data_IF_565514164134
#
_entry.id   IF_565514164134
#
_cell.length_a   1.000
_cell.length_b   1.000
_cell.length_c   1.000
_cell.angle_alpha   90.00
_cell.angle_beta   90.00
_cell.angle_gamma   90.00
#
_symmetry.space_group_name_H-M   'P 1'
#
loop_
_entity.id
_entity.type
_entity.pdbx_description
1 polymer ?
#
# COMPACT_ATOMS: atom_id res chain seq x y z
N UNK A 1 23.21 -12.18 -8.18
CA UNK A 1 22.36 -13.20 -8.66
C UNK A 1 21.92 -13.77 -7.76
N UNK A 2 20.65 -14.51 -7.93
CA UNK A 2 19.74 -14.66 -6.82
C UNK A 2 20.77 -16.04 -6.22
N UNK A 3 20.39 -16.45 -4.66
CA UNK A 3 21.43 -17.11 -4.02
C UNK A 3 20.06 -18.21 -4.03
N UNK A 4 20.37 -19.62 -3.75
CA UNK A 4 19.64 -21.02 -4.26
C UNK A 4 18.86 -20.77 -2.53
N UNK A 5 19.97 -20.24 -1.39
CA UNK A 5 19.50 -20.17 -0.34
C UNK A 5 18.13 -19.22 -0.21
N UNK A 6 18.11 -17.90 -0.94
CA UNK A 6 16.88 -16.97 -0.78
C UNK A 6 15.81 -17.18 -1.13
N UNK A 7 16.48 -18.01 -2.61
CA UNK A 7 15.06 -18.59 -3.68
C UNK A 7 14.35 -19.88 -2.48
N UNK A 8 14.86 -20.41 -1.82
CA UNK A 8 14.66 -21.51 -1.10
C UNK A 8 13.77 -21.02 0.02
N UNK A 9 14.05 -19.53 0.86
CA UNK A 9 13.00 -19.05 1.66
C UNK A 9 12.01 -18.26 1.47
N UNK A 10 12.43 -17.61 -0.24
CA UNK A 10 10.85 -16.85 -0.80
C UNK A 10 10.02 -18.10 -0.99
N UNK A 11 10.11 -19.27 -1.20
CA UNK A 11 9.32 -20.28 -1.31
C UNK A 11 8.64 -20.83 -0.37
N UNK A 12 9.27 -20.73 1.04
CA UNK A 12 9.06 -21.04 1.91
C UNK A 12 8.03 -19.84 3.08
N UNK A 13 8.18 -18.87 2.46
CA UNK A 13 6.74 -17.44 2.38
C UNK A 13 5.75 -18.56 2.06
N UNK A 14 5.36 -19.61 1.39
CA UNK A 14 3.97 -20.32 1.15
C UNK A 14 3.43 -21.36 2.19
N UNK A 15 4.47 -21.46 3.28
CA UNK A 15 4.14 -22.62 4.24
C UNK A 15 3.99 -21.87 5.46
N UNK A 16 3.06 -22.19 6.27
CA UNK A 16 2.93 -22.09 7.54
C UNK A 16 3.98 -22.02 8.67
N UNK A 17 4.23 -23.13 8.86
CA UNK A 17 5.51 -23.42 9.53
C UNK A 17 6.61 -22.96 9.34
N UNK A 18 7.23 -22.79 8.17
CA UNK A 18 8.34 -22.28 7.85
C UNK A 18 8.43 -20.56 7.70
N UNK A 19 7.11 -19.72 7.75
CA UNK A 19 7.02 -18.49 6.84
C UNK A 19 7.44 -17.54 7.90
N UNK A 20 7.31 -17.97 9.15
CA UNK A 20 7.84 -16.88 9.77
C UNK A 20 9.44 -16.97 10.02
N UNK A 21 10.23 -17.65 10.04
CA UNK A 21 11.53 -17.98 10.08
C UNK A 21 11.77 -17.15 8.97
N UNK A 22 11.56 -17.43 7.76
CA UNK A 22 11.87 -17.35 6.16
C UNK A 22 12.00 -15.91 6.37
N UNK A 23 10.39 -14.66 6.73
CA UNK A 23 10.17 -13.45 6.20
C UNK A 23 11.31 -12.99 7.25
N UNK A 24 11.65 -14.19 8.75
CA UNK A 24 12.45 -13.00 9.50
C UNK A 24 14.55 -12.99 8.85
N UNK A 25 14.55 -14.12 8.21
CA UNK A 25 15.91 -14.23 7.77
C UNK A 25 16.21 -13.36 6.42
N UNK A 26 14.84 -13.28 5.55
CA UNK A 26 14.77 -12.67 4.38
C UNK A 26 14.74 -11.14 4.78
N UNK A 27 14.72 -10.30 5.76
CA UNK A 27 14.58 -8.68 6.42
C UNK A 27 16.05 -9.04 7.23
N UNK A 28 16.57 -10.13 7.65
CA UNK A 28 18.01 -9.95 7.91
C UNK A 28 18.76 -9.78 6.97
N UNK A 29 18.81 -10.30 5.55
CA UNK A 29 19.40 -10.16 5.00
C UNK A 29 19.38 -8.43 3.91
N UNK A 30 18.21 -8.03 4.18
CA UNK A 30 18.30 -6.44 3.88
C UNK A 30 18.38 -6.52 2.28
N UNK A 31 19.15 -5.49 1.77
CA UNK A 31 19.05 -5.34 0.71
C UNK A 31 19.58 -6.16 -0.08
N UNK A 32 20.44 -7.26 0.17
CA UNK A 32 20.81 -8.24 -0.60
C UNK A 32 19.82 -9.61 -1.29
N UNK A 33 18.65 -9.55 -0.74
CA UNK A 33 17.48 -10.25 -0.75
C UNK A 33 16.44 -9.77 -1.57
N UNK A 34 16.68 -8.33 -1.92
CA UNK A 34 15.47 -7.40 -2.82
C UNK A 34 15.17 -8.32 -4.23
N UNK A 35 16.52 -8.56 -5.07
CA UNK A 35 16.15 -9.18 -5.98
C UNK A 35 15.25 -10.73 -6.45
N UNK A 36 15.27 -11.25 -5.59
CA UNK A 36 14.88 -12.25 -5.11
C UNK A 36 13.03 -12.47 -4.59
N UNK A 37 13.40 -11.73 -3.56
CA UNK A 37 11.93 -11.15 -3.39
C UNK A 37 11.09 -10.20 -4.33
N UNK A 38 11.57 -9.44 -4.96
CA UNK A 38 11.27 -9.19 -6.25
C UNK A 38 10.69 -10.06 -7.02
N UNK A 39 11.55 -10.84 -7.54
CA UNK A 39 10.72 -12.48 -8.30
C UNK A 39 10.20 -13.12 -7.59
N UNK A 40 9.88 -13.26 -6.25
CA UNK A 40 8.85 -13.28 -5.59
C UNK A 40 7.49 -12.81 -5.75
N UNK A 41 7.31 -11.63 -6.44
CA UNK A 41 6.31 -10.99 -6.47
C UNK A 41 5.07 -12.10 -7.53
N UNK A 42 5.83 -12.76 -8.48
CA UNK A 42 5.39 -13.52 -10.21
C UNK A 42 5.30 -14.39 -9.44
N UNK A 43 5.87 -15.05 -8.10
CA UNK A 43 5.08 -16.55 -7.66
C UNK A 43 4.01 -16.66 -7.75
N UNK A 44 3.47 -18.41 -8.39
CA UNK A 44 2.40 -18.98 -8.01
C UNK A 44 0.94 -18.73 -7.21
N UNK A 45 1.97 -19.26 -6.05
CA UNK A 45 1.24 -18.98 -4.75
C UNK A 45 0.98 -17.63 -4.35
N UNK A 46 -0.59 -16.99 -4.07
CA UNK A 46 -0.34 -16.01 -3.62
C UNK A 46 0.11 -15.10 -2.47
N UNK A 47 -0.01 -16.67 -1.29
CA UNK A 47 0.77 -15.75 -0.04
C UNK A 47 2.07 -15.49 -0.29
N UNK A 48 2.95 -16.16 -1.24
CA UNK A 48 4.45 -15.43 -1.24
C UNK A 48 4.13 -14.42 -1.69
N UNK A 49 3.31 -14.38 -2.87
CA UNK A 49 3.47 -12.83 -3.58
C UNK A 49 3.11 -11.73 -2.23
N UNK A 50 2.21 -12.04 -1.29
CA UNK A 50 1.45 -11.27 -0.02
C UNK A 50 2.53 -10.95 0.48
N UNK A 51 3.54 -11.43 1.00
CA UNK A 51 4.14 -11.86 1.81
C UNK A 51 5.91 -10.78 1.29
N UNK A 52 5.76 -11.55 -0.07
CA UNK A 52 6.65 -10.63 -0.43
C UNK A 52 6.48 -8.60 -0.83
N UNK A 53 5.44 -8.70 -0.80
CA UNK A 53 4.99 -7.40 -0.77
C UNK A 53 5.54 -6.35 0.56
N UNK A 54 5.13 -7.16 1.44
CA UNK A 54 5.11 -6.79 3.19
C UNK A 54 7.01 -6.39 3.21
N UNK A 55 7.78 -7.68 3.17
CA UNK A 55 9.12 -7.70 2.85
C UNK A 55 9.55 -6.40 2.62
N UNK A 56 9.11 -5.58 1.14
CA UNK A 56 9.51 -4.94 0.16
C UNK A 56 9.02 -3.67 0.73
N UNK A 57 7.60 -3.40 1.79
CA UNK A 57 6.96 -2.34 2.43
C UNK A 57 8.21 -2.39 3.76
N UNK A 58 8.56 -3.12 4.44
CA UNK A 58 9.23 -3.07 5.30
C UNK A 58 11.14 -2.97 5.38
N UNK A 59 11.80 -2.86 4.14
CA UNK A 59 12.58 -2.80 3.73
C UNK A 59 12.85 -1.49 3.03
N UNK A 60 11.68 -0.57 2.51
CA UNK A 60 11.58 0.69 1.96
C UNK A 60 11.93 0.78 1.20
N UNK A 61 12.25 0.03 0.17
CA UNK A 61 12.86 0.19 -1.35
C UNK A 61 12.38 0.61 -2.69
N UNK A 62 12.96 2.00 -3.04
CA UNK A 62 12.16 2.74 -3.60
C UNK A 62 12.19 1.77 -5.47
N UNK A 63 13.12 1.23 -5.27
CA UNK A 63 12.95 0.49 -6.59
C UNK A 63 12.11 -0.44 -6.88
N UNK A 64 11.66 -0.56 -5.92
CA UNK A 64 10.03 -2.08 -5.46
C UNK A 64 9.08 -0.86 -5.49
N UNK A 65 8.80 0.39 -6.14
CA UNK A 65 7.92 0.77 -5.82
C UNK A 65 6.84 0.32 -7.74
N UNK A 66 7.49 0.24 -8.46
CA UNK A 66 6.87 0.11 -9.57
C UNK A 66 6.05 -1.75 -9.57
N UNK A 67 6.85 -2.62 -8.97
CA UNK A 67 6.73 -3.83 -8.70
C UNK A 67 5.49 -3.57 -7.90
N UNK A 68 5.32 -3.04 -6.74
CA UNK A 68 4.01 -2.39 -5.93
C UNK A 68 2.69 -2.43 -6.42
N UNK A 69 3.24 -1.29 -7.46
CA UNK A 69 2.15 -0.74 -8.07
C UNK A 69 1.38 -1.84 -9.23
N UNK A 70 2.03 -2.58 -9.68
CA UNK A 70 1.45 -3.75 -10.46
C UNK A 70 1.05 -4.92 -9.71
N UNK A 71 0.94 -5.16 -8.09
CA UNK A 71 0.72 -6.00 -7.39
C UNK A 71 -1.01 -5.28 -7.01
N UNK A 72 -0.93 -4.11 -7.65
CA UNK A 72 -2.65 -3.73 -7.00
C UNK A 72 -3.85 -4.44 -8.42
N UNK A 73 -2.82 -4.88 -8.82
CA UNK A 73 -3.95 -5.49 -9.95
C UNK A 73 -3.79 -6.99 -9.98
N UNK A 74 -3.40 -7.91 -8.79
CA UNK A 74 -3.24 -8.94 -8.61
C UNK A 74 -4.37 -9.63 -8.26
N UNK A 75 -5.29 -11.31 -8.70
CA UNK A 75 -6.26 -11.60 -8.85
C UNK A 75 -6.18 -11.83 -7.52
N UNK A 76 -5.97 -12.07 -6.28
CA UNK A 76 -5.83 -12.11 -4.68
C UNK A 76 -5.93 -10.93 -4.21
N UNK A 77 -6.70 -10.82 -3.21
CA UNK A 77 -6.99 -9.61 -2.38
C UNK A 77 -6.23 -9.41 -1.61
N UNK A 78 -5.67 -10.16 -0.45
CA UNK A 78 -4.62 -10.23 0.50
C UNK A 78 -3.32 -9.48 -0.41
N UNK A 79 -3.09 -9.96 -1.58
CA UNK A 79 -1.66 -9.02 -2.12
C UNK A 79 -2.27 -7.89 -2.23
N UNK A 80 -3.48 -7.66 -3.35
CA UNK A 80 -3.65 -6.14 -3.36
C UNK A 80 -3.59 -5.34 -2.35
N UNK A 81 -4.37 -5.68 -0.74
CA UNK A 81 -4.48 -5.07 0.32
C UNK A 81 -2.85 -5.05 0.94
N UNK A 82 -1.87 -6.28 0.83
CA UNK A 82 -0.45 -5.69 0.98
C UNK A 82 0.27 -4.72 0.03
N UNK A 83 0.37 -4.53 -1.34
CA UNK A 83 0.62 -3.58 -2.22
C UNK A 83 0.04 -2.36 -1.79
N UNK A 84 -1.00 -2.18 -1.28
CA UNK A 84 -2.22 -0.64 -1.12
C UNK A 84 -1.73 -0.44 0.69
N UNK A 85 -1.13 -1.18 1.57
CA UNK A 85 -0.52 -0.69 2.42
C UNK A 85 0.82 -0.48 2.17
N UNK A 86 1.98 -0.89 1.38
CA UNK A 86 3.29 -0.40 1.16
C UNK A 86 3.02 0.66 0.67
N UNK A 87 2.41 1.08 -0.56
CA UNK A 87 1.91 2.23 -1.06
C UNK A 87 1.65 3.68 -0.46
N UNK A 88 0.66 3.03 1.15
CA UNK A 88 0.15 3.93 1.87
C UNK A 88 0.76 4.02 3.05
N UNK A 89 1.65 3.74 3.42
CA UNK A 89 2.27 3.77 4.54
C UNK A 89 3.33 4.61 4.85
N UNK A 90 2.96 6.06 5.46
CA UNK A 90 3.70 7.11 5.75
C UNK A 90 4.47 6.67 7.01
N UNK A 91 4.15 5.60 7.89
CA UNK A 91 4.43 5.61 9.41
C UNK A 91 6.10 5.36 8.73
N UNK A 92 5.95 4.03 7.61
CA UNK A 92 7.30 3.56 7.69
C UNK A 92 8.35 4.25 6.50
N UNK A 93 8.13 5.26 6.70
CA UNK A 93 8.44 6.40 5.78
C UNK A 93 9.68 7.75 6.20
N UNK A 94 10.70 7.36 7.06
CA UNK A 94 11.18 9.01 7.80
C UNK A 94 11.34 10.00 6.65
N UNK A 95 11.74 9.45 5.52
CA UNK A 95 11.98 10.52 4.41
C UNK A 95 10.90 10.09 3.00
N UNK A 96 9.48 11.17 3.71
CA UNK A 96 8.29 10.82 3.15
C UNK A 96 8.25 10.54 1.13
N UNK A 97 9.40 11.35 0.47
CA UNK A 97 9.88 11.18 -1.00
C UNK A 97 10.08 10.56 -1.72
N UNK A 98 11.02 9.38 -0.97
CA UNK A 98 11.56 8.66 -1.82
C UNK A 98 11.13 7.79 -2.59
N UNK A 99 10.09 6.87 -1.84
CA UNK A 99 9.04 5.96 -1.41
C UNK A 99 7.65 5.98 -2.12
N UNK A 100 7.35 7.01 -2.56
CA UNK A 100 5.81 7.27 -3.54
C UNK A 100 6.30 7.18 -4.73
N UNK A 101 4.71 6.61 -5.39
CA UNK A 101 5.14 6.27 -6.50
C UNK A 101 4.60 7.82 -7.29
N UNK A 102 4.81 7.80 -8.51
CA UNK A 102 4.60 9.16 -9.08
C UNK A 102 3.00 9.61 -8.55
N UNK A 103 2.21 10.62 -8.30
CA UNK A 103 1.11 10.53 -7.79
C UNK A 103 0.03 10.51 -9.42
N UNK A 104 0.55 11.30 -10.54
CA UNK A 104 0.10 11.26 -11.36
C UNK A 104 -0.49 9.61 -11.64
N UNK A 105 0.34 8.86 -12.17
CA UNK A 105 0.02 7.14 -12.26
C UNK A 105 -0.46 6.83 -11.12
N UNK A 106 -0.32 6.56 -9.88
CA UNK A 106 -1.05 5.95 -9.05
C UNK A 106 -2.19 6.53 -8.51
N UNK A 107 -2.82 7.64 -8.25
CA UNK A 107 -3.95 8.02 -7.61
C UNK A 107 -5.36 7.85 -8.82
N UNK A 108 -5.69 7.68 -10.36
CA UNK A 108 -6.06 7.56 -10.80
C UNK A 108 -6.61 5.62 -10.39
N UNK A 109 -5.67 5.19 -10.27
CA UNK A 109 -5.82 3.78 -10.13
C UNK A 109 -6.18 3.67 -8.73
N UNK A 110 -5.57 4.06 -7.25
CA UNK A 110 -6.71 4.19 -5.95
C UNK A 110 -7.96 4.41 -6.11
N UNK A 111 -8.20 5.55 -7.10
CA UNK A 111 -9.41 6.09 -7.06
C UNK A 111 -10.14 4.81 -7.71
N UNK A 112 -10.06 4.30 -8.67
CA UNK A 112 -11.08 3.24 -9.56
C UNK A 112 -10.86 2.10 -8.27
N UNK A 113 -9.44 1.66 -7.78
CA UNK A 113 -9.79 0.33 -6.60
C UNK A 113 -10.70 0.72 -5.38
N UNK A 114 -11.19 1.91 -5.11
CA UNK A 114 -11.79 2.72 -4.06
C UNK A 114 -13.54 2.40 -4.39
N UNK A 115 -13.41 2.51 -5.99
CA UNK A 115 -14.49 2.25 -6.48
C UNK A 115 -15.35 1.28 -6.86
N UNK A 116 -14.20 0.16 -7.49
CA UNK A 116 -14.69 -0.70 -8.23
C UNK A 116 -14.02 -2.22 -7.43
N UNK A 117 -13.02 -2.09 -6.64
CA UNK A 117 -12.77 -3.38 -6.48
C UNK A 117 -13.83 -4.55 -6.22
N UNK A 118 -14.04 -5.67 -6.02
CA UNK A 118 -15.15 -6.48 -5.82
C UNK A 118 -14.97 -6.12 -3.95
N UNK A 119 -13.23 -6.26 -3.73
CA UNK A 119 -13.27 -7.18 -1.68
C UNK A 119 -13.26 -5.76 -1.10
N UNK A 120 -14.31 -5.74 -0.01
CA UNK A 120 -14.16 -4.86 0.66
C UNK A 120 -13.51 -4.38 1.41
N UNK A 121 -12.23 -5.25 1.41
CA UNK A 121 -11.11 -4.75 2.74
C UNK A 121 -9.93 -4.02 1.58
N UNK A 122 -10.02 -4.14 0.13
CA UNK A 122 -9.27 -3.50 -1.12
C UNK A 122 -9.79 -2.63 -0.73
N UNK A 123 -11.05 -2.20 -0.98
CA UNK A 123 -11.87 -0.79 -1.02
C UNK A 123 -11.33 0.33 0.03
N UNK A 124 -11.25 -0.66 1.37
CA UNK A 124 -11.36 0.61 2.41
C UNK A 124 -9.50 1.15 2.84
N UNK A 125 -8.58 0.03 2.00
CA UNK A 125 -7.31 0.26 2.08
C UNK A 125 -6.90 1.05 1.04
N UNK A 126 -7.92 1.27 -0.36
CA UNK A 126 -7.40 2.28 -1.40
C UNK A 126 -8.05 3.59 -0.32
N UNK A 127 -8.90 4.02 -0.06
CA UNK A 127 -9.62 5.19 0.70
C UNK A 127 -8.67 5.55 1.97
N UNK A 128 -7.38 4.77 2.30
CA UNK A 128 -6.49 5.16 2.64
C UNK A 128 -5.49 5.78 1.79
N UNK A 129 -5.07 5.38 1.07
CA UNK A 129 -4.14 5.49 -0.22
C UNK A 129 -4.64 6.46 -0.92
N UNK A 130 -5.75 7.10 -1.23
CA UNK A 130 -6.49 8.41 -1.66
C UNK A 130 -6.88 9.10 -0.79
N UNK A 131 -6.59 9.14 0.40
CA UNK A 131 -6.48 10.16 2.03
C UNK A 131 -5.33 10.49 1.68
N UNK A 132 -4.14 10.32 0.96
CA UNK A 132 -3.17 11.29 1.03
C UNK A 132 -3.11 12.37 0.28
N UNK A 133 -4.27 12.34 -0.67
CA UNK A 133 -4.58 13.86 -1.85
C UNK A 133 -5.56 14.45 -1.33
N UNK A 134 -6.29 14.03 -0.15
CA UNK A 134 -7.61 14.94 0.39
C UNK A 134 -7.05 15.98 0.31
N UNK A 135 -6.00 16.49 1.04
CA UNK A 135 -6.38 18.15 0.82
C UNK A 135 -5.73 18.84 -0.25
N UNK A 136 -5.36 18.36 -1.40
CA UNK A 136 -5.08 18.80 -2.51
C UNK A 136 -5.32 18.38 -3.98
N UNK A 137 -6.72 17.72 -3.58
CA UNK A 137 -7.21 17.38 -5.24
C UNK A 137 -8.49 17.05 -4.57
N UNK A 138 -9.55 18.17 -5.19
CA UNK A 138 -10.79 17.78 -5.29
C UNK A 138 -11.62 16.11 -6.01
N UNK A 139 -11.03 15.61 -7.07
CA UNK A 139 -10.98 14.15 -7.27
C UNK A 139 -11.04 13.30 -6.30
N UNK A 140 -9.75 13.42 -4.85
CA UNK A 140 -9.16 12.38 -4.14
C UNK A 140 -10.77 12.86 -3.24
N UNK A 141 -10.91 13.86 -3.00
CA UNK A 141 -12.54 14.30 -1.88
C UNK A 141 -13.47 13.97 -2.37
N UNK A 142 -13.86 14.12 -3.60
CA UNK A 142 -15.11 13.50 -4.18
C UNK A 142 -15.23 11.48 -4.07
N UNK A 143 -13.71 11.36 -4.40
CA UNK A 143 -14.12 9.58 -4.37
C UNK A 143 -14.18 9.06 -3.15
N UNK A 144 -13.71 9.67 -1.96
CA UNK A 144 -13.69 9.83 -0.39
C UNK A 144 -15.23 10.12 0.20
N UNK A 145 -15.93 11.25 -0.55
CA UNK A 145 -17.00 11.55 -0.10
C UNK A 145 -17.61 10.49 -0.79
N UNK A 146 -17.98 9.77 -1.76
CA UNK A 146 -18.44 8.67 -2.52
C UNK A 146 -18.66 7.26 -1.84
N UNK A 147 -17.63 6.95 -1.22
CA UNK A 147 -17.31 5.81 -0.77
C UNK A 147 -17.92 6.28 0.89
N UNK A 148 -17.48 6.79 1.67
CA UNK A 148 -17.94 7.65 2.67
C UNK A 148 -20.13 7.13 2.63
N UNK A 149 -20.22 8.00 1.44
CA UNK A 149 -22.02 8.36 1.30
C UNK A 149 -22.92 6.89 0.76
N UNK A 150 -21.90 6.21 -0.08
CA UNK A 150 -22.63 4.97 -0.71
C UNK A 150 -21.97 3.35 -1.00
N UNK A 151 -20.74 3.39 -0.75
CA UNK A 151 -20.18 2.25 -0.74
C UNK A 151 -21.22 0.99 0.39
N UNK A 152 -21.28 -0.17 -0.45
CA UNK A 152 -21.88 -1.56 0.05
C UNK A 152 -21.48 -1.65 1.32
N UNK A 153 -20.41 -1.54 1.81
CA UNK A 153 -19.71 -2.31 3.38
C UNK A 153 -19.80 -0.99 3.99
N UNK A 154 -20.39 -1.07 5.40
CA UNK A 154 -20.15 0.14 6.65
C UNK A 154 -18.64 0.16 6.93
N UNK A 155 -17.80 -0.73 6.70
CA UNK A 155 -16.63 -0.98 7.10
C UNK A 155 -15.77 0.20 6.08
N UNK A 156 -15.89 0.00 4.98
CA UNK A 156 -15.38 1.14 3.96
C UNK A 156 -15.93 2.60 4.16
N UNK A 157 -17.83 2.71 4.21
CA UNK A 157 -17.93 3.80 4.57
C UNK A 157 -17.67 4.69 5.63
N UNK A 158 -17.65 4.08 7.02
CA UNK A 158 -16.59 4.46 8.13
C UNK A 158 -15.11 4.67 7.81
N UNK A 159 -14.36 3.73 7.38
CA UNK A 159 -13.10 4.34 7.04
C UNK A 159 -12.88 5.58 5.90
N UNK A 160 -13.78 5.64 4.69
CA UNK A 160 -13.72 6.02 3.74
C UNK A 160 -13.85 8.11 4.48
N UNK A 161 -15.11 7.87 5.58
CA UNK A 161 -15.61 9.12 6.44
C UNK A 161 -14.31 9.32 7.17
N UNK A 162 -13.44 8.47 7.70
CA UNK A 162 -12.41 9.20 8.19
C UNK A 162 -11.23 10.33 7.82
N UNK A 163 -11.15 10.01 5.99
CA UNK A 163 -10.31 10.55 5.65
C UNK A 163 -10.99 11.65 4.70
N UNK A 164 -12.37 11.69 4.53
CA UNK A 164 -13.37 12.93 3.65
C UNK A 164 -13.71 13.81 4.97
N UNK A 165 -13.71 14.92 4.07
CA UNK A 165 -14.04 16.42 5.46
C UNK A 165 -14.71 16.21 6.43
N UNK A 166 -14.23 16.75 7.62
CA UNK A 166 -14.68 16.91 8.26
C UNK A 166 -14.52 15.17 9.25
N UNK A 167 -13.81 14.16 8.93
CA UNK A 167 -12.82 13.50 9.23
C UNK A 167 -12.12 13.11 10.10
N UNK A 168 -12.19 12.81 11.28
CA UNK A 168 -11.12 12.48 12.57
C UNK A 168 -9.61 12.69 11.85
N UNK A 169 -9.24 11.59 10.63
CA UNK A 169 -7.98 11.67 9.98
C UNK A 169 -7.60 12.65 9.25
N UNK A 170 -8.80 13.51 8.48
CA UNK A 170 -8.94 15.05 7.57
C UNK A 170 -8.55 15.45 8.47
N UNK A 171 -9.34 15.49 9.45
CA UNK A 171 -8.63 16.98 10.36
C UNK A 171 -7.39 16.96 10.96
N UNK A 172 -6.87 15.71 11.55
CA UNK A 172 -5.56 15.97 11.87
C UNK A 172 -4.16 15.94 10.68
N UNK A 173 -4.96 15.34 9.74
CA UNK A 173 -4.35 15.63 8.26
C UNK A 173 -3.86 16.99 7.79
N UNK A 174 -4.78 17.60 8.70
CA UNK A 174 -4.97 18.87 7.57
C UNK A 174 -3.45 19.96 7.72
N UNK A 175 -2.99 20.33 6.33
CA UNK A 175 -1.83 21.58 6.29
C UNK A 175 -1.69 22.71 7.26
N UNK A 176 -0.81 22.91 7.96
CA UNK A 176 -0.93 24.32 8.50
C UNK A 176 -1.06 25.64 8.26
N UNK A 177 -2.40 26.02 8.86
CA UNK A 177 -1.92 27.23 7.96
C UNK A 177 -0.40 28.06 7.55
N UNK A 178 -0.01 28.89 6.33
CA UNK A 178 0.55 29.69 6.36
C UNK A 178 0.60 31.02 7.38
N UNK A 179 1.84 30.82 8.05
CA UNK A 179 2.03 32.00 8.87
C UNK A 179 2.02 32.86 7.95
N UNK A 180 1.17 33.66 7.57
CA UNK A 180 1.36 35.41 7.11
C UNK A 180 1.60 35.89 7.57
N UNK A 181 3.44 36.63 7.37
CA UNK A 181 4.03 37.30 8.13
C UNK A 181 3.76 38.85 7.58
N UNK A 182 2.59 39.67 8.56
CA UNK A 182 2.36 40.95 8.08
C UNK A 182 3.53 41.86 7.99
N UNK A 183 4.09 42.48 7.03
CA UNK A 183 5.24 43.35 6.81
C UNK A 183 4.78 44.54 7.09
#
# INVERSE_FOLDING_TARGET
>A
MPTAETVALVDALGSEPRRPDAFRELLRRGTEAVPDIRRGLRHPVPRVREECCRLLDQLLVPEAVDDLTAMLDDPDARVRVAALHALSCDRCKPDADACRPDRAVIQPRAIRILRDDPDPQVRARAAELVGLWVHSDPQAVAALVRARDEDPSPTVRKKAGWYAPGGPIHRRTAPKPARTFRA
#
